data_IF_401555428808
#
_entry.id   IF_401555428808
#
_cell.length_a   1.000
_cell.length_b   1.000
_cell.length_c   1.000
_cell.angle_alpha   90.00
_cell.angle_beta   90.00
_cell.angle_gamma   90.00
#
_symmetry.space_group_name_H-M   'P 1'
#
loop_
_entity.id
_entity.type
_entity.pdbx_description
1 polymer ?
#
# COMPACT_ATOMS: atom_id res chain seq x y z
N UNK A 1 -10.75 32.53 22.57
CA UNK A 1 -9.48 31.46 22.42
C UNK A 1 -9.22 30.71 23.77
N UNK A 2 -9.25 31.20 24.99
CA UNK A 2 -8.87 30.36 25.85
C UNK A 2 -9.68 29.02 26.34
N UNK A 3 -11.17 29.56 26.47
CA UNK A 3 -11.85 28.43 26.24
C UNK A 3 -11.70 27.46 25.28
N UNK A 4 -11.63 28.01 23.84
CA UNK A 4 -11.10 26.41 22.58
C UNK A 4 -10.23 25.70 23.06
N UNK A 5 -9.45 26.00 23.51
CA UNK A 5 -7.73 25.47 24.28
C UNK A 5 -8.24 24.83 24.80
N UNK A 6 -9.10 24.95 26.11
CA UNK A 6 -9.23 23.99 27.32
C UNK A 6 -10.83 23.20 26.72
N UNK A 7 -11.15 23.62 26.19
CA UNK A 7 -11.86 22.79 25.40
C UNK A 7 -11.62 21.14 24.49
N UNK A 8 -10.21 21.83 23.88
CA UNK A 8 -9.60 20.86 23.12
C UNK A 8 -8.35 20.08 24.50
N UNK A 9 -7.94 20.61 25.33
CA UNK A 9 -7.55 19.57 25.87
C UNK A 9 -8.35 18.73 27.00
N UNK A 10 -9.41 19.02 27.26
CA UNK A 10 -10.23 18.25 28.17
C UNK A 10 -10.91 17.03 27.29
N UNK A 11 -11.18 17.16 25.67
CA UNK A 11 -11.18 15.99 24.51
C UNK A 11 -9.94 14.89 24.69
N UNK A 12 -8.59 15.79 25.09
CA UNK A 12 -7.89 15.06 25.06
C UNK A 12 -7.69 14.25 26.20
N UNK A 13 -7.83 14.93 26.90
CA UNK A 13 -7.57 13.93 28.74
C UNK A 13 -9.12 12.92 28.56
N UNK A 14 -10.12 13.10 28.12
CA UNK A 14 -11.27 12.00 28.13
C UNK A 14 -10.82 11.22 26.89
N UNK A 15 -9.95 10.82 25.96
CA UNK A 15 -9.33 10.07 25.08
C UNK A 15 -8.26 9.20 26.15
N UNK A 16 -7.19 9.74 27.18
CA UNK A 16 -6.68 8.66 28.20
C UNK A 16 -7.37 7.76 28.66
N UNK A 17 -8.99 7.81 28.76
CA UNK A 17 -9.52 7.04 30.34
C UNK A 17 -9.73 5.61 29.52
N UNK A 18 -9.67 5.34 27.93
CA UNK A 18 -9.89 3.90 27.27
C UNK A 18 -8.18 3.75 27.61
N UNK A 19 -8.31 2.24 27.93
CA UNK A 19 -7.44 1.25 27.62
C UNK A 19 -6.56 1.48 26.13
N UNK A 20 -5.24 1.45 25.73
CA UNK A 20 -4.62 1.50 24.30
C UNK A 20 -5.30 0.46 23.50
N UNK A 21 -5.62 0.62 22.38
CA UNK A 21 -6.40 0.06 21.52
C UNK A 21 -4.98 -1.76 21.23
N UNK A 22 -5.24 -2.55 21.76
CA UNK A 22 -4.73 -3.87 21.67
C UNK A 22 -5.03 -4.47 20.89
N UNK A 23 -4.49 -5.41 19.98
CA UNK A 23 -4.97 -6.29 18.65
C UNK A 23 -3.85 -7.80 19.51
N UNK A 24 -3.28 -7.85 20.47
CA UNK A 24 -2.76 -8.75 20.69
C UNK A 24 -3.63 -9.77 22.23
N UNK A 25 -4.06 -8.66 22.81
CA UNK A 25 -5.02 -9.66 23.88
C UNK A 25 -5.72 -10.26 23.50
N UNK A 26 -5.08 -12.23 24.11
CA UNK A 26 -6.32 -12.98 23.37
C UNK A 26 -7.26 -13.07 24.90
N UNK A 27 -7.27 -12.82 26.05
CA UNK A 27 -7.85 -12.90 27.26
C UNK A 27 -9.44 -12.40 27.10
N UNK A 28 -9.25 -10.68 26.13
CA UNK A 28 -10.31 -9.84 26.37
C UNK A 28 -10.11 -9.65 24.76
N UNK A 29 -10.43 -10.21 23.64
CA UNK A 29 -10.64 -10.39 22.37
C UNK A 29 -11.56 -8.70 21.91
N UNK A 30 -10.90 -7.60 21.18
CA UNK A 30 -12.03 -6.68 20.48
C UNK A 30 -13.16 -7.84 19.56
N UNK A 31 -14.31 -7.17 19.55
CA UNK A 31 -15.63 -7.50 19.08
C UNK A 31 -14.86 -7.14 17.10
N UNK A 32 -15.54 -8.43 16.72
CA UNK A 32 -15.48 -8.48 15.31
C UNK A 32 -16.05 -7.30 14.43
N UNK A 33 -17.13 -6.28 15.33
CA UNK A 33 -17.58 -5.20 14.74
C UNK A 33 -16.29 -4.13 14.97
N UNK A 34 -15.58 -4.18 15.80
CA UNK A 34 -14.36 -3.59 16.24
C UNK A 34 -13.46 -3.53 15.30
N UNK A 35 -12.86 -4.71 14.85
CA UNK A 35 -11.92 -5.29 14.28
C UNK A 35 -12.53 -4.79 12.74
N UNK A 36 -13.50 -4.95 12.19
CA UNK A 36 -14.03 -4.54 11.20
C UNK A 36 -14.04 -3.20 11.11
N UNK A 37 -14.58 -2.02 11.91
CA UNK A 37 -15.03 -0.67 11.69
C UNK A 37 -13.36 -0.11 11.88
N UNK A 38 -12.16 -1.13 12.88
CA UNK A 38 -10.70 -0.01 12.78
C UNK A 38 -10.49 -0.45 11.46
N UNK A 39 -10.10 -1.88 11.20
CA UNK A 39 -9.09 -2.27 9.86
C UNK A 39 -9.94 -2.73 8.84
N UNK A 40 -10.91 -2.42 8.86
CA UNK A 40 -11.67 -3.04 7.45
C UNK A 40 -11.91 -4.75 7.07
N UNK A 41 -11.43 -5.28 7.99
CA UNK A 41 -11.35 -6.94 7.92
C UNK A 41 -12.07 -7.77 9.43
N UNK A 42 -12.81 -8.45 9.03
CA UNK A 42 -13.15 -9.20 9.80
C UNK A 42 -12.04 -10.06 10.82
N UNK A 43 -11.96 -10.69 11.75
CA UNK A 43 -10.87 -11.18 12.07
C UNK A 43 -10.68 -12.10 12.29
N UNK A 44 -11.04 -13.08 11.46
CA UNK A 44 -10.50 -14.18 10.68
C UNK A 44 -9.31 -13.91 9.74
N UNK A 45 -10.08 -12.76 8.92
CA UNK A 45 -9.61 -12.51 7.74
C UNK A 45 -8.26 -11.50 8.43
N UNK A 46 -8.17 -10.87 9.13
CA UNK A 46 -6.89 -10.61 9.90
C UNK A 46 -5.92 -10.97 10.66
N UNK A 47 -5.92 -12.50 11.05
CA UNK A 47 -5.72 -13.53 11.44
C UNK A 47 -4.93 -14.47 10.15
N UNK A 48 -5.62 -14.65 9.40
CA UNK A 48 -4.94 -14.96 7.82
C UNK A 48 -4.12 -14.10 7.29
N UNK A 49 -4.19 -12.63 7.46
CA UNK A 49 -3.12 -12.08 6.97
C UNK A 49 -2.33 -11.88 7.25
N UNK A 50 -2.15 -12.23 9.08
CA UNK A 50 -1.14 -12.10 9.88
C UNK A 50 -0.59 -13.34 9.72
N UNK A 51 -0.65 -14.60 9.57
CA UNK A 51 -0.27 -15.75 9.06
C UNK A 51 0.46 -15.67 7.58
N UNK A 52 0.26 -15.01 6.67
CA UNK A 52 0.81 -15.37 5.90
C UNK A 52 1.96 -14.24 5.53
N UNK A 53 2.27 -13.22 6.72
CA UNK A 53 2.99 -12.68 6.44
C UNK A 53 4.23 -13.14 7.68
N UNK A 54 5.67 -13.69 7.26
CA UNK A 54 6.78 -14.02 8.37
C UNK A 54 6.84 -13.02 9.29
N UNK A 55 7.20 -13.50 10.54
CA UNK A 55 7.48 -12.43 11.46
C UNK A 55 8.76 -12.03 10.96
N UNK A 56 9.75 -12.54 10.53
CA UNK A 56 11.21 -12.00 9.94
C UNK A 56 11.12 -11.34 9.36
N UNK A 57 9.90 -10.57 8.26
CA UNK A 57 9.54 -9.73 7.40
C UNK A 57 9.77 -8.13 8.31
N UNK A 58 9.34 -8.53 9.12
CA UNK A 58 8.80 -7.03 10.41
C UNK A 58 10.35 -6.97 10.82
N UNK A 59 10.72 -5.59 11.12
CA UNK A 59 11.68 -5.58 12.09
C UNK A 59 11.02 -5.37 13.61
N UNK A 60 12.65 -5.93 14.32
CA UNK A 60 12.05 -6.50 15.42
C UNK A 60 12.91 -5.21 16.15
N UNK A 61 11.46 -4.41 17.50
CA UNK A 61 11.32 -3.59 18.62
C UNK A 61 10.91 -4.51 19.57
N UNK A 62 12.01 -3.79 20.53
CA UNK A 62 11.55 -4.53 21.80
C UNK A 62 9.99 -4.53 22.47
N UNK A 63 8.98 -3.63 22.08
CA UNK A 63 7.99 -2.98 22.33
C UNK A 63 6.63 -3.80 21.77
N UNK A 64 6.75 -4.31 20.91
CA UNK A 64 5.63 -5.21 19.49
C UNK A 64 5.86 -5.97 19.12
N UNK A 65 4.51 -6.24 18.82
CA UNK A 65 4.25 -7.74 18.27
C UNK A 65 3.98 -7.59 16.44
N UNK A 66 4.22 -8.28 15.78
CA UNK A 66 3.68 -8.33 14.68
C UNK A 66 2.24 -8.03 14.03
N UNK A 67 1.12 -8.41 15.37
CA UNK A 67 -0.50 -7.90 14.41
C UNK A 67 -0.63 -6.49 15.27
N UNK A 68 0.24 -6.62 16.30
CA UNK A 68 0.48 -4.67 16.59
C UNK A 68 0.52 -3.79 14.97
N UNK A 69 1.71 -4.23 14.56
CA UNK A 69 2.24 -3.72 13.70
C UNK A 69 1.30 -3.42 12.20
N UNK A 70 0.97 -4.48 11.56
CA UNK A 70 -0.07 -4.63 11.12
C UNK A 70 -1.51 -3.94 11.12
N UNK A 71 -1.94 -3.92 12.32
CA UNK A 71 -3.11 -3.01 12.91
C UNK A 71 -2.75 -1.91 12.71
N UNK A 72 -1.75 -1.09 12.93
CA UNK A 72 -1.71 -0.03 13.37
C UNK A 72 -1.58 0.28 11.48
N UNK A 73 -0.96 -0.05 10.56
CA UNK A 73 -0.93 -0.24 9.39
C UNK A 73 -2.46 -0.27 8.84
N UNK A 74 -3.42 -1.05 9.21
CA UNK A 74 -4.80 -1.17 8.48
C UNK A 74 -5.95 0.28 8.94
N UNK A 75 -5.10 0.46 10.57
CA UNK A 75 -6.32 1.37 11.25
C UNK A 75 -5.73 3.05 10.25
N UNK A 76 -4.65 3.13 10.07
CA UNK A 76 -4.25 4.36 9.32
C UNK A 76 -4.78 4.12 8.03
N UNK A 77 -4.72 3.19 7.28
CA UNK A 77 -5.14 3.29 5.77
C UNK A 77 -6.62 3.62 5.90
N UNK A 78 -7.01 3.34 6.62
CA UNK A 78 -8.79 3.06 6.58
C UNK A 78 -9.55 4.35 7.06
N UNK A 79 -8.52 4.88 7.96
CA UNK A 79 -9.56 5.95 9.14
C UNK A 79 -8.39 7.48 8.99
N UNK A 80 -7.18 7.05 7.61
CA UNK A 80 -6.32 8.30 7.31
C UNK A 80 -5.54 9.11 8.43
N UNK A 81 -5.70 8.45 9.95
CA UNK A 81 -5.06 9.17 10.69
C UNK A 81 -3.98 9.43 10.86
N UNK A 82 -3.40 11.03 11.65
CA UNK A 82 -2.02 11.18 11.19
C UNK A 82 -0.71 10.11 12.54
N UNK A 83 0.38 10.10 13.02
CA UNK A 83 1.18 9.34 13.08
C UNK A 83 1.04 9.98 14.42
N UNK A 84 0.59 10.78 15.04
CA UNK A 84 0.70 11.49 16.73
C UNK A 84 -0.84 10.93 16.90
N UNK A 85 -1.59 10.75 16.44
CA UNK A 85 -3.30 10.26 16.69
C UNK A 85 -3.08 8.54 16.94
N UNK A 86 -1.93 7.95 15.71
CA UNK A 86 -1.90 6.95 16.13
C UNK A 86 -1.24 6.73 17.08
N UNK A 87 0.17 7.43 17.80
CA UNK A 87 0.98 7.26 18.75
C UNK A 87 -0.07 7.36 20.31
N UNK A 88 -1.18 8.12 19.83
CA UNK A 88 -2.06 8.31 21.32
C UNK A 88 -2.85 6.89 21.61
N UNK A 89 -3.70 6.16 20.21
CA UNK A 89 -4.50 5.05 20.45
C UNK A 89 -3.55 4.03 20.70
N UNK A 90 -2.44 3.87 20.02
CA UNK A 90 -1.58 2.46 20.57
C UNK A 90 -0.58 2.67 21.65
N UNK A 91 -0.39 3.72 22.73
CA UNK A 91 0.39 4.26 23.68
C UNK A 91 1.68 4.25 22.85
N UNK A 92 2.18 4.66 21.79
CA UNK A 92 3.56 4.86 21.52
C UNK A 92 4.10 6.01 22.02
N UNK A 93 5.51 6.74 22.49
CA UNK A 93 5.90 7.64 22.72
C UNK A 93 6.36 8.72 21.82
N UNK A 94 6.73 8.16 20.60
CA UNK A 94 7.08 8.89 19.61
C UNK A 94 6.82 8.97 17.96
N UNK A 95 6.67 9.92 17.33
CA UNK A 95 5.76 9.73 15.80
C UNK A 95 6.61 9.12 14.98
N UNK A 96 8.34 9.09 15.20
CA UNK A 96 9.49 8.67 14.58
C UNK A 96 9.62 7.06 14.75
N UNK A 97 9.14 6.15 15.65
CA UNK A 97 9.01 5.35 15.97
C UNK A 97 7.21 4.87 15.12
N UNK A 98 6.62 5.44 15.20
CA UNK A 98 5.27 5.26 14.33
C UNK A 98 5.54 5.44 12.68
N UNK A 99 6.21 6.01 12.36
CA UNK A 99 7.04 5.86 10.88
C UNK A 99 7.39 4.85 10.23
N UNK A 100 8.63 4.44 11.42
CA UNK A 100 9.70 2.95 11.36
C UNK A 100 8.36 1.93 11.05
N UNK A 101 7.52 1.58 12.03
CA UNK A 101 6.64 0.89 11.97
C UNK A 101 5.85 0.64 10.79
N UNK A 102 5.26 1.74 10.35
CA UNK A 102 4.50 1.58 9.33
C UNK A 102 5.63 1.49 8.10
N UNK A 103 6.65 1.73 7.86
CA UNK A 103 7.49 1.69 6.51
C UNK A 103 7.77 0.14 6.64
N UNK A 104 8.00 -0.49 7.77
CA UNK A 104 8.12 -2.13 7.99
C UNK A 104 7.21 -2.69 7.99
N UNK A 105 5.86 -2.29 7.80
CA UNK A 105 4.74 -3.15 7.83
C UNK A 105 4.17 -3.00 6.20
N UNK A 106 4.03 -1.99 6.07
CA UNK A 106 4.15 -1.52 4.25
C UNK A 106 5.34 -2.43 3.41
N UNK A 107 6.13 -2.31 4.17
CA UNK A 107 7.48 -3.09 3.39
C UNK A 107 7.11 -4.92 3.03
N UNK A 108 6.46 -5.28 4.58
CA UNK A 108 6.51 -6.63 4.58
C UNK A 108 5.18 -7.42 3.50
N UNK A 109 3.54 -6.58 4.06
CA UNK A 109 2.71 -6.57 3.00
C UNK A 109 2.88 -6.15 1.91
N UNK A 110 3.63 -5.25 1.01
CA UNK A 110 4.05 -5.15 0.15
C UNK A 110 4.84 -6.40 -0.93
N UNK A 111 5.76 -6.98 0.21
CA UNK A 111 6.31 -8.57 -0.06
C UNK A 111 5.49 -9.42 -0.27
N UNK A 112 4.23 -9.60 0.46
CA UNK A 112 3.60 -10.83 0.80
C UNK A 112 2.66 -10.52 -0.66
N UNK A 113 2.22 -9.26 -1.20
CA UNK A 113 1.69 -9.09 -2.85
C UNK A 113 2.07 -9.29 -4.12
N UNK A 114 3.55 -8.96 -3.49
CA UNK A 114 4.27 -9.58 -4.49
C UNK A 114 4.80 -10.97 -5.26
N UNK A 115 3.93 -12.25 -4.20
CA UNK A 115 4.48 -13.24 -4.07
C UNK A 115 4.23 -14.16 -5.39
N UNK A 116 3.25 -13.54 -6.53
CA UNK A 116 3.23 -14.34 -7.92
C UNK A 116 4.18 -14.10 -8.78
N UNK A 117 5.43 -12.62 -8.28
CA UNK A 117 6.93 -12.95 -9.35
C UNK A 117 7.87 -13.33 -8.34
N UNK A 118 8.35 -14.44 -9.46
CA UNK A 118 9.68 -15.67 -8.92
C UNK A 118 10.61 -14.32 -8.18
N UNK A 119 11.27 -14.79 -6.99
CA UNK A 119 11.52 -13.49 -5.83
C UNK A 119 13.32 -13.42 -6.48
N UNK A 120 13.75 -14.65 -7.26
CA UNK A 120 15.40 -14.22 -8.32
C UNK A 120 15.03 -13.58 -9.37
N UNK A 121 13.78 -13.71 -9.83
CA UNK A 121 13.42 -12.79 -11.23
C UNK A 121 13.14 -11.14 -10.53
N UNK A 122 12.39 -10.71 -9.49
CA UNK A 122 12.52 -9.54 -8.89
C UNK A 122 14.18 -8.70 -8.29
N UNK A 123 14.43 -9.83 -7.59
CA UNK A 123 15.96 -9.30 -7.58
C UNK A 123 17.05 -9.30 -8.49
N UNK A 124 16.50 -9.73 -9.49
CA UNK A 124 17.64 -9.33 -11.00
C UNK A 124 17.13 -8.18 -11.50
N UNK A 125 15.58 -7.83 -11.30
CA UNK A 125 15.49 -6.51 -12.08
C UNK A 125 15.98 -5.50 -10.79
N UNK A 126 15.82 -5.76 -10.00
CA UNK A 126 16.33 -4.85 -8.49
C UNK A 126 18.06 -4.15 -8.92
N UNK A 127 18.78 -5.28 -8.73
CA UNK A 127 19.87 -4.94 -9.07
C UNK A 127 20.38 -4.19 -10.58
N UNK A 128 19.31 -4.67 -12.09
CA UNK A 128 19.42 -3.88 -12.84
C UNK A 128 19.43 -2.67 -12.82
N UNK A 129 18.40 -2.69 -12.32
CA UNK A 129 17.72 -1.11 -12.10
C UNK A 129 18.26 0.03 -11.50
N UNK A 130 19.19 -1.13 -10.16
CA UNK A 130 20.25 -0.11 -9.41
C UNK A 130 21.66 0.13 -10.20
N UNK A 131 21.74 -0.85 -10.88
CA UNK A 131 23.01 -0.70 -11.59
C UNK A 131 22.86 0.68 -12.75
N UNK A 132 21.62 0.66 -13.34
CA UNK A 132 21.11 1.66 -14.41
C UNK A 132 20.94 3.03 -13.41
N UNK A 133 21.26 3.07 -12.19
CA UNK A 133 20.70 4.52 -11.58
C UNK A 133 19.41 4.36 -11.51
N UNK A 134 18.09 3.51 -11.75
CA UNK A 134 16.69 3.29 -11.45
C UNK A 134 16.22 2.97 -11.01
N UNK A 135 16.60 2.98 -9.43
CA UNK A 135 16.19 1.70 -7.98
C UNK A 135 14.65 1.95 -7.84
N UNK A 136 14.13 3.26 -8.58
CA UNK A 136 12.43 2.89 -7.94
C UNK A 136 11.45 2.64 -9.22
N UNK A 137 12.01 1.60 -10.46
CA UNK A 137 11.24 1.47 -11.51
C UNK A 137 11.08 -0.09 -11.74
N UNK A 138 11.67 -0.81 -11.13
CA UNK A 138 11.89 -1.98 -10.47
C UNK A 138 10.66 -3.21 -10.77
N UNK A 139 9.86 -2.14 -10.59
CA UNK A 139 8.51 -3.10 -10.76
C UNK A 139 8.20 -2.98 -12.25
N UNK A 140 8.04 -1.97 -13.03
CA UNK A 140 7.42 -1.71 -14.10
C UNK A 140 8.33 -2.60 -15.06
N UNK A 141 9.62 -2.94 -15.17
CA UNK A 141 10.17 -3.86 -15.68
C UNK A 141 9.68 -5.36 -15.83
N UNK A 142 8.76 -5.40 -14.97
CA UNK A 142 8.30 -7.01 -14.99
C UNK A 142 7.14 -7.06 -16.08
N UNK A 143 6.62 -5.93 -16.69
CA UNK A 143 5.84 -5.57 -18.22
C UNK A 143 6.71 -5.46 -18.90
N UNK A 144 7.62 -4.32 -18.51
CA UNK A 144 8.56 -3.47 -19.71
C UNK A 144 9.48 -4.47 -20.36
N UNK A 145 9.57 -5.26 -21.15
CA UNK A 145 10.62 -6.31 -21.62
C UNK A 145 11.50 -5.81 -22.46
N UNK A 146 11.09 -5.03 -23.52
CA UNK A 146 11.53 -4.41 -24.55
C UNK A 146 12.77 -3.43 -23.56
N UNK A 147 13.78 -3.15 -23.71
CA UNK A 147 14.85 -2.54 -23.58
C UNK A 147 15.03 -0.48 -23.99
N UNK A 148 14.11 -0.35 -24.99
CA UNK A 148 13.73 1.16 -25.53
C UNK A 148 13.02 1.38 -24.80
N UNK A 149 12.24 0.95 -23.69
CA UNK A 149 10.87 1.09 -22.35
C UNK A 149 11.48 1.08 -21.29
N UNK A 150 12.49 0.38 -21.47
CA UNK A 150 13.42 0.45 -19.87
C UNK A 150 14.03 1.61 -19.98
N UNK A 151 14.68 2.12 -21.20
CA UNK A 151 15.44 3.38 -21.36
C UNK A 151 14.54 4.21 -21.02
N UNK A 152 13.52 4.51 -22.05
CA UNK A 152 12.80 5.41 -21.91
C UNK A 152 11.70 6.32 -21.08
N UNK A 153 11.59 5.03 -19.89
CA UNK A 153 10.96 4.88 -18.92
C UNK A 153 9.14 5.35 -19.31
N UNK A 154 9.06 4.76 -20.68
CA UNK A 154 7.50 5.12 -21.20
C UNK A 154 7.18 3.37 -22.12
N UNK A 155 5.66 3.19 -21.16
CA UNK A 155 5.41 1.99 -22.40
C UNK A 155 5.23 2.20 -23.65
N UNK A 156 5.42 1.83 -24.61
CA UNK A 156 5.48 1.47 -25.85
C UNK A 156 4.44 0.67 -26.44
N UNK A 157 4.91 -0.20 -26.69
CA UNK A 157 4.03 -1.44 -26.96
C UNK A 157 3.28 -2.28 -25.36
N UNK A 158 1.75 -2.58 -25.69
CA UNK A 158 1.24 -2.93 -24.14
C UNK A 158 2.38 -4.49 -23.72
N UNK A 159 2.32 -4.31 -22.60
CA UNK A 159 3.11 -5.69 -21.91
C UNK A 159 1.61 -6.94 -21.60
N UNK A 160 1.68 -7.82 -21.59
CA UNK A 160 1.24 -8.71 -20.90
C UNK A 160 1.58 -9.62 -19.87
N UNK A 161 0.72 -9.67 -19.15
CA UNK A 161 1.05 -10.60 -18.01
C UNK A 161 -0.09 -11.22 -17.57
N UNK A 162 0.05 -12.20 -16.40
CA UNK A 162 -1.28 -13.07 -16.22
C UNK A 162 -1.38 -13.81 -14.63
N UNK A 163 -2.23 -14.05 -14.32
CA UNK A 163 -2.17 -14.20 -13.08
C UNK A 163 -3.58 -15.04 -12.66
N UNK A 164 -3.57 -16.03 -11.46
CA UNK A 164 -4.71 -16.86 -11.51
C UNK A 164 -5.22 -16.77 -9.82
N UNK A 165 -5.93 -16.33 -9.95
CA UNK A 165 -6.66 -16.56 -8.22
C UNK A 165 -7.75 -18.17 -8.59
N UNK A 166 -8.38 -18.83 -7.33
CA UNK A 166 -8.93 -19.38 -7.15
C UNK A 166 -10.22 -19.92 -7.54
N UNK A 167 -11.02 -18.93 -8.20
CA UNK A 167 -12.10 -18.88 -9.25
C UNK A 167 -11.68 -18.66 -10.62
N UNK A 168 -10.85 -17.43 -10.91
CA UNK A 168 -10.91 -17.18 -12.59
C UNK A 168 -9.01 -16.89 -13.39
N UNK A 169 -8.63 -16.85 -13.99
CA UNK A 169 -7.86 -16.70 -14.94
C UNK A 169 -7.87 -15.43 -15.53
N UNK A 170 -6.85 -14.21 -14.77
CA UNK A 170 -6.57 -13.05 -15.32
C UNK A 170 -5.58 -12.79 -16.09
N UNK A 171 -6.20 -11.82 -17.77
CA UNK A 171 -4.82 -11.29 -18.04
C UNK A 171 -4.72 -9.89 -17.86
N UNK A 172 -3.51 -9.42 -17.29
CA UNK A 172 -3.21 -7.93 -17.44
C UNK A 172 -2.05 -7.20 -18.65
N UNK A 173 -3.26 -6.65 -19.31
CA UNK A 173 -2.57 -5.42 -20.74
C UNK A 173 -2.39 -4.76 -20.10
N UNK A 174 -0.91 -4.00 -19.75
CA UNK A 174 -0.20 -2.69 -19.59
C UNK A 174 -0.38 -1.77 -20.39
N UNK A 175 -1.15 -0.77 -20.29
CA UNK A 175 -1.87 0.57 -21.82
C UNK A 175 -0.60 1.48 -21.97
N UNK A 176 -0.11 1.94 -23.26
CA UNK A 176 1.02 3.16 -22.72
C UNK A 176 -0.27 4.49 -22.60
N UNK A 177 0.72 5.05 -21.88
CA UNK A 177 0.02 6.36 -21.08
C UNK A 177 0.54 7.16 -22.18
N UNK A 178 1.14 7.54 -23.14
CA UNK A 178 1.77 8.69 -23.92
C UNK A 178 0.54 8.79 -25.23
N UNK A 179 0.44 10.31 -25.68
CA UNK A 179 -0.61 10.27 -26.71
C UNK A 179 0.30 10.30 -28.02
N UNK A 180 1.40 9.79 -28.30
CA UNK A 180 2.05 9.73 -29.60
C UNK A 180 1.59 7.71 -29.49
N UNK A 181 1.50 7.19 -28.35
CA UNK A 181 0.88 5.65 -28.79
C UNK A 181 -0.84 5.42 -28.09
N UNK A 182 -1.52 6.08 -28.52
CA UNK A 182 -2.91 6.14 -28.39
C UNK A 182 -3.82 4.97 -29.35
N UNK A 183 -2.72 4.45 -30.68
CA UNK A 183 -3.18 3.11 -30.95
C UNK A 183 -2.97 2.33 -30.62
N UNK A 184 -1.97 1.95 -29.97
CA UNK A 184 -1.07 0.70 -29.31
C UNK A 184 -2.28 0.54 -27.97
N UNK A 185 -2.77 1.64 -27.25
CA UNK A 185 -3.43 1.65 -26.08
C UNK A 185 -5.32 1.25 -26.52
N UNK A 186 -5.75 1.65 -27.95
CA UNK A 186 -7.18 1.19 -28.27
C UNK A 186 -6.55 -0.34 -28.85
N UNK A 187 -5.42 -1.04 -29.38
CA UNK A 187 -5.19 -2.12 -29.31
C UNK A 187 -5.55 -3.02 -28.15
N UNK A 188 -4.95 -2.33 -27.12
CA UNK A 188 -5.07 -2.92 -25.73
C UNK A 188 -6.24 -3.34 -25.11
N UNK A 189 -7.14 -2.02 -25.18
CA UNK A 189 -8.29 -1.90 -24.91
C UNK A 189 -9.40 -2.96 -25.24
N UNK A 190 -8.98 -3.03 -26.98
CA UNK A 190 -10.32 -3.93 -27.53
C UNK A 190 -10.39 -4.94 -27.23
N UNK A 191 -9.33 -5.68 -26.67
CA UNK A 191 -9.15 -6.81 -25.44
C UNK A 191 -9.71 -6.98 -24.82
N UNK A 192 -9.97 -6.14 -23.84
CA UNK A 192 -10.13 -6.20 -22.21
C UNK A 192 -11.71 -5.90 -22.40
N UNK A 193 -12.09 -6.58 -21.21
CA UNK A 193 -13.27 -6.98 -20.87
C UNK A 193 -13.71 -5.69 -19.74
N UNK A 194 -12.76 -5.59 -18.83
CA UNK A 194 -12.45 -4.67 -17.70
C UNK A 194 -11.71 -3.88 -17.85
N UNK A 195 -11.60 -2.15 -17.61
CA UNK A 195 -10.40 -1.46 -17.66
C UNK A 195 -10.91 -0.92 -16.11
N UNK A 196 -9.19 -0.61 -16.12
CA UNK A 196 -8.89 0.06 -14.63
C UNK A 196 -8.02 1.36 -14.64
N UNK A 197 -9.06 2.37 -14.45
CA UNK A 197 -8.63 3.76 -14.62
C UNK A 197 -7.46 4.32 -13.36
N UNK A 198 -6.14 4.50 -13.14
CA UNK A 198 -5.08 5.18 -12.03
C UNK A 198 -5.18 6.77 -12.19
N UNK A 199 -5.03 7.09 -11.17
CA UNK A 199 -5.18 8.54 -11.52
C UNK A 199 -4.19 9.25 -10.40
N UNK A 200 -3.08 9.66 -10.74
CA UNK A 200 -2.32 10.42 -9.41
C UNK A 200 -3.40 11.31 -8.94
N UNK A 201 -2.89 11.10 -7.53
CA UNK A 201 -3.13 11.75 -6.49
C UNK A 201 -2.59 13.37 -5.93
N UNK A 202 -0.83 13.52 -6.67
CA UNK A 202 0.06 14.46 -6.24
C UNK A 202 -0.49 15.87 -6.94
N UNK A 203 -0.35 16.78 -6.28
CA UNK A 203 -0.33 17.95 -6.54
C UNK A 203 0.00 18.39 -7.92
N UNK A 204 -0.28 19.02 -8.64
CA UNK A 204 0.44 18.94 -10.13
C UNK A 204 0.30 18.12 -10.78
N UNK A 205 0.35 16.99 -10.43
CA UNK A 205 0.11 15.99 -11.97
C UNK A 205 -1.66 15.50 -11.96
N UNK A 206 -1.97 15.58 -10.56
CA UNK A 206 -3.51 15.86 -10.92
C UNK A 206 -4.30 16.48 -12.05
N UNK A 207 -4.15 18.14 -11.82
CA UNK A 207 -4.71 18.97 -12.89
C UNK A 207 -3.87 18.88 -13.96
N UNK A 208 -2.82 18.27 -14.22
CA UNK A 208 -2.08 18.04 -15.77
C UNK A 208 -2.63 17.10 -15.95
N UNK A 209 -3.49 16.36 -15.63
CA UNK A 209 -3.74 14.93 -15.81
C UNK A 209 -5.69 15.41 -16.96
N UNK A 210 -6.13 16.55 -16.05
CA UNK A 210 -7.46 16.96 -16.42
C UNK A 210 -7.53 17.75 -16.67
N UNK A 211 -6.26 18.74 -17.85
CA UNK A 211 -6.43 19.76 -18.61
C UNK A 211 -7.01 19.52 -20.21
N UNK A 212 -7.70 20.30 -20.85
CA UNK A 212 -8.25 20.32 -22.00
C UNK A 212 -6.61 19.72 -22.96
N UNK A 213 -7.01 18.49 -23.69
CA UNK A 213 -6.11 18.47 -24.53
C UNK A 213 -5.19 17.31 -23.65
N UNK A 214 -4.92 16.60 -22.68
CA UNK A 214 -4.34 15.57 -21.97
C UNK A 214 -4.97 14.31 -21.86
N UNK A 215 -4.51 13.15 -21.38
CA UNK A 215 -4.73 12.11 -21.99
C UNK A 215 -5.88 11.26 -20.95
N UNK A 216 -6.19 11.96 -20.02
CA UNK A 216 -7.00 11.39 -18.76
C UNK A 216 -8.03 11.96 -19.19
#
# INVERSE_FOLDING_TARGET
>A
MKEELKNKDCKIHALNQNPPLNFDDDEAPMSDLNYHVLTGLTREQFNDLCSEIPPSALRDTDIRTPRTTIACLLVKLRLGLSHQALCTLFSFEDKRKMSRILDSACTAIKRCLTRQVDKRTLEKYQNEAREKSRESWYLSWALDTNEEEREKRKTIEGGRAWFETEKKHFIILDAPGHKCFVPNMIGGAAQADIAILVISTRKGEFETGFGRGEQT
#
